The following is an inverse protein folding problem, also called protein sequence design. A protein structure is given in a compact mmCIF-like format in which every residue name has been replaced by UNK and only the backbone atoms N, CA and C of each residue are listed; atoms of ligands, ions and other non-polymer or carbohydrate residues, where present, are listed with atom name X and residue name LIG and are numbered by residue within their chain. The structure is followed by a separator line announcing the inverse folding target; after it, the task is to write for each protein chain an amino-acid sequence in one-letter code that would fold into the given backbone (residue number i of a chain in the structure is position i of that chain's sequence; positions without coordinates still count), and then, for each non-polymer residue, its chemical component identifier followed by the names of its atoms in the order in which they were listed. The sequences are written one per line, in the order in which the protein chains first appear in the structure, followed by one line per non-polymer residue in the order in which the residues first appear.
data_IF_596453604427
#
_entry.id   IF_596453604427
#
_cell.length_a   1.000
_cell.length_b   1.000
_cell.length_c   1.000
_cell.angle_alpha   90.00
_cell.angle_beta   90.00
_cell.angle_gamma   90.00
#
_symmetry.space_group_name_H-M   'P 1'
#
loop_
_entity.id
_entity.type
_entity.pdbx_description
1 polymer ?
#
# COMPACT_ATOMS: atom_id res chain seq x y z
N UNK A 1 -0.94 -33.70 29.67
CA UNK A 1 -1.02 -32.14 29.20
C UNK A 1 -0.73 -31.84 28.35
N UNK A 2 -0.83 -31.56 27.12
CA UNK A 2 -0.61 -31.39 25.60
C UNK A 2 -0.21 -29.51 26.24
N UNK A 3 1.20 -29.26 25.89
CA UNK A 3 1.09 -27.75 25.60
C UNK A 3 0.54 -26.80 24.47
N UNK A 4 0.30 -25.99 24.33
CA UNK A 4 0.07 -24.86 23.32
C UNK A 4 1.18 -24.68 22.56
N UNK A 5 1.25 -25.15 21.74
CA UNK A 5 2.65 -24.47 20.84
C UNK A 5 2.48 -23.41 20.01
N UNK A 6 3.21 -22.37 20.88
CA UNK A 6 3.43 -20.51 20.51
C UNK A 6 4.11 -20.84 19.22
N UNK A 7 3.97 -20.00 17.93
CA UNK A 7 5.01 -19.57 17.17
C UNK A 7 4.93 -18.55 16.65
N UNK A 8 5.81 -18.08 16.70
CA UNK A 8 6.59 -16.08 16.57
C UNK A 8 6.41 -15.91 14.75
N UNK A 9 6.21 -14.81 15.22
CA UNK A 9 6.38 -13.74 13.37
C UNK A 9 7.71 -13.22 13.43
N UNK A 10 8.53 -13.70 12.21
CA UNK A 10 9.97 -12.95 12.57
C UNK A 10 10.04 -11.20 12.15
N UNK A 11 8.68 -10.77 11.76
CA UNK A 11 8.66 -9.26 11.37
C UNK A 11 8.18 -8.81 12.29
N UNK A 12 6.99 -9.09 12.99
CA UNK A 12 7.02 -8.20 14.25
C UNK A 12 7.18 -8.62 15.43
N UNK A 13 7.88 -10.00 15.83
CA UNK A 13 8.10 -10.55 17.05
C UNK A 13 6.72 -10.90 18.25
N UNK A 14 5.60 -11.09 17.54
CA UNK A 14 4.61 -11.14 18.05
C UNK A 14 3.98 -12.81 18.40
N UNK A 15 4.08 -13.50 19.22
CA UNK A 15 3.69 -14.75 19.26
C UNK A 15 1.89 -15.17 18.65
N UNK A 16 1.95 -15.98 18.36
CA UNK A 16 0.66 -16.87 17.86
C UNK A 16 0.49 -17.98 18.36
N UNK A 17 -0.61 -18.66 18.77
CA UNK A 17 -1.02 -19.61 19.24
C UNK A 17 -1.80 -20.56 18.33
N UNK A 18 -1.88 -19.80 17.04
CA UNK A 18 -3.34 -20.49 16.22
C UNK A 18 -1.85 -20.49 14.78
N UNK A 19 -1.27 -21.57 14.63
CA UNK A 19 -0.30 -21.83 13.25
C UNK A 19 -1.15 -21.50 11.75
N UNK A 20 -2.48 -21.74 11.66
CA UNK A 20 -3.27 -21.05 10.56
C UNK A 20 -2.90 -19.95 10.17
N UNK A 21 -2.88 -18.61 11.43
CA UNK A 21 -2.63 -17.33 11.11
C UNK A 21 -0.81 -16.56 10.95
N UNK A 22 -0.01 -17.85 10.38
CA UNK A 22 1.19 -18.19 10.41
C UNK A 22 1.66 -18.65 9.02
N UNK A 23 2.18 -18.43 7.88
CA UNK A 23 2.74 -18.72 7.06
C UNK A 23 4.28 -19.12 6.71
N UNK A 24 5.12 -19.90 6.15
CA UNK A 24 6.35 -19.70 5.71
C UNK A 24 6.14 -18.98 4.51
N UNK A 25 7.55 -17.72 4.75
CA UNK A 25 7.93 -16.93 3.25
C UNK A 25 8.71 -18.25 2.02
N UNK A 26 8.09 -18.00 0.90
CA UNK A 26 8.97 -18.84 -0.01
C UNK A 26 9.80 -18.54 -0.68
N UNK A 27 10.35 -16.95 -0.10
CA UNK A 27 11.90 -16.56 -0.29
C UNK A 27 12.85 -16.80 0.70
N UNK A 28 12.94 -16.75 1.94
CA UNK A 28 13.29 -16.68 3.33
C UNK A 28 13.23 -17.70 4.17
N UNK A 29 11.86 -18.27 3.80
CA UNK A 29 12.10 -19.74 4.97
C UNK A 29 11.10 -19.35 6.20
N UNK A 30 11.19 -17.81 6.75
CA UNK A 30 10.63 -17.34 7.64
C UNK A 30 9.62 -17.18 7.88
N UNK A 31 8.81 -17.72 9.21
CA UNK A 31 7.44 -17.92 9.92
C UNK A 31 6.90 -16.01 9.55
N UNK A 32 5.90 -16.04 9.18
CA UNK A 32 5.31 -14.65 9.07
C UNK A 32 3.51 -14.04 9.17
N UNK A 33 3.21 -13.39 9.86
CA UNK A 33 1.85 -13.43 10.23
C UNK A 33 1.02 -13.27 8.59
N UNK A 34 -0.38 -14.02 8.18
CA UNK A 34 -0.87 -14.23 7.28
C UNK A 34 -2.55 -14.18 7.65
N UNK A 35 -2.96 -13.17 7.55
CA UNK A 35 -4.71 -13.19 7.35
C UNK A 35 -5.58 -14.43 6.52
N UNK A 36 -5.89 -14.96 6.71
CA UNK A 36 -6.31 -15.96 5.48
C UNK A 36 -7.78 -15.20 5.40
N UNK A 37 -8.22 -13.91 6.07
CA UNK A 37 -9.68 -13.88 6.06
C UNK A 37 -9.54 -12.08 6.36
N UNK A 38 -9.92 -11.72 5.42
CA UNK A 38 -9.80 -9.66 5.32
C UNK A 38 -10.88 -9.46 6.09
N UNK A 39 -11.89 -10.39 6.53
CA UNK A 39 -13.39 -9.97 7.22
C UNK A 39 -13.17 -10.11 8.79
N UNK A 40 -12.23 -10.38 9.26
CA UNK A 40 -11.78 -10.53 10.76
C UNK A 40 -10.46 -9.49 10.83
N UNK A 41 -10.44 -8.93 12.13
CA UNK A 41 -9.54 -8.50 12.49
C UNK A 41 -8.37 -9.45 12.46
N UNK A 42 -7.14 -8.85 12.02
CA UNK A 42 -5.28 -9.96 12.00
C UNK A 42 -4.52 -8.58 11.65
N UNK A 43 -3.06 -9.36 11.96
CA UNK A 43 -2.51 -8.67 11.83
C UNK A 43 -1.54 -9.49 10.53
N UNK A 44 -1.16 -8.50 9.30
CA UNK A 44 -0.51 -8.96 7.59
C UNK A 44 0.91 -8.61 7.73
N UNK A 45 1.86 -9.56 8.23
CA UNK A 45 3.13 -9.23 7.76
C UNK A 45 3.72 -9.56 6.20
N UNK A 46 2.81 -9.88 5.60
CA UNK A 46 3.52 -10.48 4.03
C UNK A 46 1.92 -10.07 3.16
N UNK A 47 2.14 -10.98 2.08
CA UNK A 47 1.31 -11.09 1.02
C UNK A 47 1.58 -11.97 0.23
N UNK A 48 -0.07 -12.45 -0.39
CA UNK A 48 0.21 -13.70 -1.45
C UNK A 48 0.05 -13.30 -2.66
N UNK A 49 0.90 -14.24 -3.81
CA UNK A 49 1.01 -13.55 -4.62
C UNK A 49 0.41 -15.07 -5.50
N UNK A 50 -0.13 -15.36 -6.77
CA UNK A 50 -0.65 -16.16 -7.47
C UNK A 50 0.18 -16.34 -8.78
N UNK A 51 1.20 -17.17 -8.86
CA UNK A 51 2.01 -17.35 -9.87
C UNK A 51 1.27 -17.76 -11.35
N UNK A 52 1.59 -16.35 -12.33
CA UNK A 52 1.31 -16.98 -14.07
C UNK A 52 1.48 -18.07 -14.71
N UNK A 53 1.45 -19.00 -14.42
CA UNK A 53 1.86 -20.75 -15.32
C UNK A 53 0.22 -21.59 -15.35
N UNK A 54 0.65 -22.17 -15.98
CA UNK A 54 -0.66 -22.94 -16.66
C UNK A 54 -0.76 -23.50 -15.16
N UNK A 55 -0.70 -24.19 -14.60
CA UNK A 55 -1.05 -24.59 -13.02
C UNK A 55 -0.49 -23.28 -11.89
N UNK A 56 -1.27 -22.65 -11.50
CA UNK A 56 -1.50 -21.51 -10.69
C UNK A 56 -1.16 -21.52 -9.45
N UNK A 57 0.18 -21.58 -9.14
CA UNK A 57 0.11 -21.86 -7.35
C UNK A 57 0.31 -20.76 -6.29
N UNK A 58 0.02 -20.77 -5.52
CA UNK A 58 -0.10 -19.77 -4.82
C UNK A 58 1.24 -19.75 -3.30
N UNK A 59 1.68 -18.48 -4.12
CA UNK A 59 3.28 -18.01 -3.26
C UNK A 59 3.40 -17.39 -2.20
N UNK A 60 3.79 -17.50 -1.46
CA UNK A 60 3.91 -16.45 0.33
C UNK A 60 4.81 -15.71 0.09
N UNK A 61 4.64 -14.83 0.48
CA UNK A 61 6.16 -13.57 0.60
C UNK A 61 5.69 -12.43 1.75
N UNK A 62 6.67 -12.79 2.51
CA UNK A 62 6.60 -11.92 3.68
C UNK A 62 7.34 -10.22 3.21
N UNK A 63 7.06 -8.99 4.43
CA UNK A 63 6.74 -7.66 3.49
C UNK A 63 8.48 -7.52 3.52
N UNK A 64 9.77 -7.62 4.35
CA UNK A 64 10.98 -7.50 4.49
C UNK A 64 11.18 -8.03 2.95
N UNK A 65 10.71 -9.47 2.04
CA UNK A 65 10.93 -9.63 0.92
C UNK A 65 11.00 -9.04 0.17
N UNK A 66 9.49 -8.68 -0.03
CA UNK A 66 8.47 -7.75 -1.13
C UNK A 66 9.15 -6.21 -1.29
N UNK A 67 9.73 -6.06 -0.03
CA UNK A 67 9.85 -5.18 -0.26
C UNK A 67 11.77 -4.43 -1.02
N UNK A 68 11.97 -5.52 -0.82
CA UNK A 68 13.64 -5.77 -1.64
C UNK A 68 13.76 -5.87 -3.30
N UNK A 69 12.57 -6.52 -3.40
CA UNK A 69 11.90 -7.21 -4.85
C UNK A 69 11.62 -5.70 -5.47
N UNK A 70 10.46 -5.16 -4.97
CA UNK A 70 10.11 -3.62 -5.23
C UNK A 70 11.29 -2.29 -5.07
N UNK A 71 11.92 -2.78 -4.81
CA UNK A 71 13.40 -1.90 -4.15
C UNK A 71 14.41 -2.45 -5.67
N UNK A 72 14.87 -3.23 -5.85
CA UNK A 72 15.26 -3.76 -7.02
C UNK A 72 15.03 -3.29 -8.20
N UNK A 73 13.73 -3.46 -8.58
CA UNK A 73 12.80 -2.93 -9.61
C UNK A 73 13.05 -1.24 -10.27
N UNK A 74 12.81 -0.72 -8.71
CA UNK A 74 13.27 0.63 -9.04
C UNK A 74 15.10 1.12 -9.37
N UNK A 75 15.50 0.38 -8.93
CA UNK A 75 17.05 0.25 -9.09
C UNK A 75 17.18 0.50 -10.64
N UNK A 76 16.69 -0.05 -11.64
CA UNK A 76 16.74 -0.37 -12.73
C UNK A 76 16.17 0.09 -13.85
N UNK A 77 15.19 0.84 -13.57
CA UNK A 77 13.78 1.35 -14.29
C UNK A 77 13.76 2.46 -14.88
N UNK A 78 14.19 3.61 -14.20
CA UNK A 78 14.64 5.03 -14.41
C UNK A 78 16.11 5.42 -14.63
N UNK A 79 16.27 5.01 -16.22
CA UNK A 79 17.47 5.73 -17.02
C UNK A 79 16.64 6.89 -17.17
N UNK A 80 16.68 7.83 -16.91
CA UNK A 80 16.09 9.12 -17.93
C UNK A 80 16.31 8.85 -19.07
N UNK A 81 15.51 9.23 -20.05
CA UNK A 81 15.83 8.99 -21.79
C UNK A 81 17.46 9.94 -21.86
N UNK A 82 18.67 9.30 -22.44
CA UNK A 82 19.41 10.14 -22.73
C UNK A 82 19.06 11.78 -23.56
N UNK A 83 19.69 12.83 -23.53
CA UNK A 83 19.16 14.17 -23.50
C UNK A 83 19.54 13.89 -25.06
N UNK A 84 18.24 13.62 -25.91
CA UNK A 84 17.77 14.18 -26.81
C UNK A 84 16.94 12.79 -27.53
N UNK A 85 16.86 11.73 -27.04
CA UNK A 85 15.38 11.20 -26.86
C UNK A 85 14.01 11.05 -26.92
N UNK A 86 13.78 11.96 -28.63
CA UNK A 86 12.35 12.62 -28.84
C UNK A 86 11.24 10.81 -29.26
N UNK A 87 10.15 10.38 -28.43
CA UNK A 87 9.83 9.43 -28.61
C UNK A 87 8.77 9.46 -29.59
N UNK A 88 8.36 10.67 -30.09
CA UNK A 88 7.43 11.08 -31.27
C UNK A 88 7.89 12.00 -32.03
N UNK A 89 8.38 11.10 -33.10
CA UNK A 89 8.73 11.17 -34.77
C UNK A 89 7.33 12.17 -35.04
N UNK A 90 7.39 13.40 -34.54
CA UNK A 90 6.55 14.58 -35.06
C UNK A 90 6.57 15.10 -35.90
N UNK A 91 5.88 14.81 -37.10
CA UNK A 91 6.05 15.59 -38.41
C UNK A 91 5.84 17.24 -38.26
N UNK A 92 7.00 17.91 -39.34
CA UNK A 92 7.36 19.34 -38.89
C UNK A 92 5.77 19.74 -39.45
N UNK A 93 4.76 20.13 -38.31
CA UNK A 93 3.89 21.72 -38.94
C UNK A 93 2.84 21.95 -37.98
N UNK A 94 2.70 21.25 -36.80
CA UNK A 94 1.76 21.39 -35.63
C UNK A 94 2.20 22.63 -34.47
N UNK A 95 1.40 24.22 -35.23
CA UNK A 95 1.76 25.18 -34.46
C UNK A 95 1.07 24.95 -33.43
N UNK A 96 1.40 25.45 -32.16
CA UNK A 96 0.98 25.34 -31.02
C UNK A 96 -0.10 26.61 -30.32
N UNK A 97 -1.02 25.91 -30.01
CA UNK A 97 -2.17 26.19 -29.59
C UNK A 97 -1.84 26.83 -27.92
N UNK A 98 -1.89 27.38 -26.86
CA UNK A 98 -1.39 27.77 -25.99
C UNK A 98 -2.97 27.84 -25.71
N UNK A 99 -3.75 26.70 -25.10
CA UNK A 99 -4.48 26.74 -23.83
C UNK A 99 -3.36 26.99 -22.38
N UNK A 100 -3.99 28.54 -22.47
CA UNK A 100 -3.93 28.95 -20.92
C UNK A 100 -4.97 28.31 -19.86
N UNK A 101 -3.93 27.83 -18.60
CA UNK A 101 -5.17 26.76 -17.85
C UNK A 101 -5.56 28.05 -16.65
N UNK A 102 -6.56 28.22 -16.11
CA UNK A 102 -6.88 29.17 -15.24
C UNK A 102 -6.10 28.97 -13.49
N UNK A 103 -5.47 29.48 -12.80
CA UNK A 103 -4.25 28.59 -11.70
C UNK A 103 -5.76 28.02 -10.34
N UNK A 104 -5.27 27.56 -9.99
CA UNK A 104 -6.01 26.14 -9.20
C UNK A 104 -6.47 27.23 -7.90
N UNK A 105 -7.74 27.20 -7.46
CA UNK A 105 -8.46 27.51 -6.14
C UNK A 105 -7.64 27.24 -5.48
N UNK A 106 -7.54 28.16 -4.17
CA UNK A 106 -6.84 27.83 -3.14
C UNK A 106 -7.76 27.18 -1.78
N UNK A 107 -7.61 26.77 -1.42
CA UNK A 107 -7.79 25.84 0.14
C UNK A 107 -9.00 27.28 1.00
N UNK A 108 -10.31 26.94 0.86
CA UNK A 108 -10.64 27.49 1.64
C UNK A 108 -11.14 26.99 3.28
N UNK A 109 -10.40 28.29 4.42
CA UNK A 109 -10.39 28.13 5.52
C UNK A 109 -11.59 27.74 6.14
N UNK A 110 -11.92 26.68 7.14
CA UNK A 110 -13.20 26.59 7.60
C UNK A 110 -13.84 28.01 8.82
N UNK A 111 -15.16 28.17 8.39
CA UNK A 111 -15.77 29.46 8.92
C UNK A 111 -16.35 29.12 9.71
N UNK A 112 -15.44 29.74 10.99
CA UNK A 112 -15.55 29.53 12.71
C UNK A 112 -17.15 29.85 12.33
N UNK A 113 -17.84 28.53 12.86
CA UNK A 113 -19.71 29.24 13.43
C UNK A 113 -19.56 30.36 14.91
N UNK A 114 -19.64 30.97 14.78
CA UNK A 114 -20.55 32.12 15.68
C UNK A 114 -21.46 31.92 16.56
N UNK A 115 -21.21 30.99 17.46
CA UNK A 115 -21.91 30.59 18.68
C UNK A 115 -23.17 32.54 19.06
N UNK A 116 -24.13 32.52 18.73
CA UNK A 116 -24.96 33.45 19.25
C UNK A 116 -25.61 32.92 20.57
N UNK A 117 -25.05 33.05 21.61
CA UNK A 117 -26.11 33.19 22.64
C UNK A 117 -27.17 34.03 22.46
N UNK A 118 -27.92 33.24 22.61
CA UNK A 118 -29.74 34.03 22.62
C UNK A 118 -29.99 33.40 23.88
N UNK A 119 -30.25 34.25 25.12
CA UNK A 119 -30.82 34.20 26.53
C UNK A 119 -32.33 33.82 25.81
N UNK A 120 -33.22 32.84 26.42
CA UNK A 120 -34.62 32.69 26.90
C UNK A 120 -34.93 32.40 27.86
N UNK A 121 -35.83 32.94 28.67
CA UNK A 121 -35.88 32.73 30.35
C UNK A 121 -37.06 31.34 30.45
N UNK A 122 -36.51 30.61 31.94
CA UNK A 122 -37.08 29.37 31.76
C UNK A 122 -38.68 29.65 32.25
N UNK A 123 -39.59 28.68 31.85
CA UNK A 123 -41.01 28.20 32.71
C UNK A 123 -41.09 27.84 33.80
N UNK A 124 -41.65 27.90 34.81
CA UNK A 124 -41.88 27.40 36.05
C UNK A 124 -41.49 26.45 37.06
#
# INVERSE_FOLDING_TARGET
MTAAETYTCGLCDVSETNAQLLSDCSNCGVLFHLNPRNDIPGIDCGDVWVGDCDEPVLQFFCNRCLELIRGSIQAEGFQAPPPGFDPLGAPPGAQAGTMILPPAAAPQRPRRRRSRRLDGPAPR
#
